data_IF_112743768392
#
_entry.id   IF_112743768392
#
_cell.length_a   1.000
_cell.length_b   1.000
_cell.length_c   1.000
_cell.angle_alpha   90.00
_cell.angle_beta   90.00
_cell.angle_gamma   90.00
#
_symmetry.space_group_name_H-M   'P 1'
#
loop_
_entity.id
_entity.type
_entity.pdbx_description
1 polymer ?
#
# COMPACT_ATOMS: atom_id res chain seq x y z
N UNK A 1 -31.26 -4.46 31.60
CA UNK A 1 -30.72 -3.76 30.49
C UNK A 1 -29.55 -2.92 31.04
N UNK A 2 -28.56 -3.72 30.38
CA UNK A 2 -27.16 -3.40 30.95
C UNK A 2 -27.17 -2.11 29.77
N UNK A 3 -26.67 -0.85 30.60
CA UNK A 3 -26.57 0.52 29.34
C UNK A 3 -25.89 0.49 28.43
N UNK A 4 -26.16 0.23 27.22
CA UNK A 4 -25.04 -0.25 26.14
C UNK A 4 -24.47 0.97 26.12
N UNK A 5 -24.69 2.24 26.77
CA UNK A 5 -23.72 3.35 26.51
C UNK A 5 -22.61 3.14 27.70
N UNK A 6 -22.80 2.19 28.51
CA UNK A 6 -21.49 2.05 29.93
C UNK A 6 -20.91 0.67 28.75
N UNK A 7 -21.29 -0.43 28.17
CA UNK A 7 -20.50 -1.52 27.37
C UNK A 7 -19.86 -1.20 26.55
N UNK A 8 -19.83 0.15 25.86
CA UNK A 8 -19.34 0.72 24.73
C UNK A 8 -18.52 1.76 25.23
N UNK A 9 -18.34 2.29 26.55
CA UNK A 9 -17.20 3.16 26.88
C UNK A 9 -16.47 2.12 27.82
N UNK A 10 -16.77 0.76 28.47
CA UNK A 10 -15.96 -0.30 28.70
C UNK A 10 -15.07 -0.90 27.60
N UNK A 11 -15.98 -1.29 26.62
CA UNK A 11 -15.00 -1.39 25.42
C UNK A 11 -13.99 -0.80 24.86
N UNK A 12 -14.47 0.73 24.83
CA UNK A 12 -13.45 1.62 23.86
C UNK A 12 -12.26 1.87 25.15
N UNK A 13 -12.02 2.01 26.10
CA UNK A 13 -11.16 2.03 27.37
C UNK A 13 -10.34 0.76 27.57
N UNK A 14 -11.28 -0.87 27.02
CA UNK A 14 -10.55 -1.82 27.31
C UNK A 14 -9.67 -1.89 25.93
N UNK A 15 -9.95 -1.24 24.69
CA UNK A 15 -9.32 -1.52 23.63
C UNK A 15 -7.95 -0.45 23.98
N UNK A 16 -7.91 0.95 24.31
CA UNK A 16 -7.39 1.94 24.50
C UNK A 16 -6.24 1.37 25.63
N UNK A 17 -6.48 0.74 26.19
CA UNK A 17 -5.94 0.10 27.65
C UNK A 17 -4.51 -1.42 27.22
N UNK A 18 -4.86 -1.74 25.87
CA UNK A 18 -4.07 -2.90 25.35
C UNK A 18 -2.65 -2.18 24.52
N UNK A 19 -3.11 -1.50 23.80
CA UNK A 19 -2.26 -0.68 23.32
C UNK A 19 -1.36 0.85 23.76
N UNK A 20 -2.04 1.04 25.15
CA UNK A 20 -1.33 1.76 25.81
C UNK A 20 0.33 1.33 26.41
N UNK A 21 1.00 1.88 26.45
CA UNK A 21 2.25 1.43 26.69
C UNK A 21 1.98 1.88 28.65
N UNK A 22 2.48 0.52 29.42
CA UNK A 22 3.04 1.07 30.79
C UNK A 22 1.59 0.81 31.90
N UNK A 23 0.61 0.12 31.22
CA UNK A 23 -0.79 0.18 31.96
C UNK A 23 -0.65 -1.43 32.61
N UNK A 24 -0.29 -1.85 33.96
CA UNK A 24 -0.14 -2.68 34.84
C UNK A 24 -1.24 -3.15 35.25
N UNK A 25 -2.08 -2.35 35.29
CA UNK A 25 -4.03 -2.77 35.82
C UNK A 25 -4.87 -2.87 34.39
N UNK A 26 -5.75 -4.15 34.87
CA UNK A 26 -6.77 -4.14 33.77
C UNK A 26 -8.13 -2.66 34.08
N UNK A 27 -8.29 -2.66 33.03
CA UNK A 27 -9.56 -1.48 33.72
C UNK A 27 -10.47 -1.77 33.92
N UNK A 28 -11.29 -0.57 34.41
CA UNK A 28 -12.39 -0.60 35.57
C UNK A 28 -13.44 -1.90 34.45
N UNK A 29 -14.32 -2.60 35.17
CA UNK A 29 -15.39 -3.66 34.94
C UNK A 29 -14.20 -4.94 34.23
N UNK A 30 -12.84 -5.18 34.11
CA UNK A 30 -12.22 -5.86 33.95
C UNK A 30 -12.29 -7.13 34.97
N UNK A 31 -13.05 -8.07 35.57
CA UNK A 31 -13.30 -8.57 36.22
C UNK A 31 -12.63 -10.11 36.33
N UNK A 32 -11.89 -11.02 37.01
CA UNK A 32 -11.47 -12.62 36.50
C UNK A 32 -13.11 -12.99 37.15
N UNK A 33 -13.10 -14.51 36.76
CA UNK A 33 -14.68 -15.30 36.94
C UNK A 33 -14.82 -15.12 38.40
N UNK A 34 -13.96 -15.16 39.31
CA UNK A 34 -14.27 -14.80 40.63
C UNK A 34 -14.66 -13.57 41.22
N UNK A 35 -14.71 -12.85 40.59
CA UNK A 35 -14.66 -11.08 41.07
C UNK A 35 -13.45 -10.15 41.55
N UNK A 36 -12.58 -10.91 41.17
CA UNK A 36 -11.29 -9.69 41.66
C UNK A 36 -10.45 -9.23 40.75
N UNK A 37 -9.59 -8.73 40.45
CA UNK A 37 -8.17 -7.71 39.47
C UNK A 37 -8.27 -9.11 38.54
N UNK A 38 -8.39 -8.58 37.13
CA UNK A 38 -8.39 -9.56 36.22
C UNK A 38 -6.40 -9.42 36.25
N UNK A 39 -5.47 -8.60 36.39
CA UNK A 39 -4.32 -7.98 35.90
C UNK A 39 -3.14 -8.74 35.08
N UNK A 40 -3.16 -10.29 35.78
CA UNK A 40 -2.83 -11.69 35.09
C UNK A 40 -3.22 -11.80 33.76
N UNK A 41 -4.17 -11.81 33.69
CA UNK A 41 -5.22 -11.99 32.60
C UNK A 41 -5.02 -11.20 31.24
N UNK A 42 -5.19 -10.17 31.99
CA UNK A 42 -5.32 -8.53 31.35
C UNK A 42 -3.55 -8.47 30.18
N UNK A 43 -2.74 -8.99 31.31
CA UNK A 43 -1.37 -9.00 30.66
C UNK A 43 -1.20 -9.63 29.55
N UNK A 44 -1.73 -11.00 29.44
CA UNK A 44 -1.60 -11.74 28.73
C UNK A 44 -2.09 -11.70 27.33
N UNK A 45 -3.42 -11.24 27.54
CA UNK A 45 -3.97 -10.61 26.22
C UNK A 45 -3.50 -9.58 25.53
N UNK A 46 -3.53 -8.37 26.46
CA UNK A 46 -1.70 -7.31 25.58
C UNK A 46 -0.68 -7.93 24.84
N UNK A 47 0.04 -8.54 25.66
CA UNK A 47 0.61 -9.06 25.08
C UNK A 47 0.50 -9.58 23.64
N UNK A 48 -0.60 -10.52 23.77
CA UNK A 48 -1.01 -11.65 22.44
C UNK A 48 -1.11 -10.45 21.19
N UNK A 49 -2.02 -9.42 21.73
CA UNK A 49 -2.37 -8.41 21.11
C UNK A 49 -1.10 -7.79 20.23
N UNK A 50 -0.04 -6.86 21.14
CA UNK A 50 1.02 -6.70 20.92
C UNK A 50 2.01 -7.65 19.97
N UNK A 51 2.28 -8.47 20.13
CA UNK A 51 2.88 -10.02 19.29
C UNK A 51 1.71 -10.31 17.60
N UNK A 52 0.44 -10.59 18.28
CA UNK A 52 -0.16 -10.27 17.14
C UNK A 52 -0.21 -8.78 15.88
N UNK A 53 -0.08 -8.12 16.50
CA UNK A 53 0.08 -6.15 15.49
C UNK A 53 1.27 -6.74 15.07
N UNK A 54 2.24 -6.90 15.65
CA UNK A 54 4.02 -7.13 14.88
C UNK A 54 3.87 -7.68 13.89
N UNK A 55 3.36 -9.02 14.01
CA UNK A 55 3.21 -10.59 13.20
C UNK A 55 2.55 -9.65 11.97
N UNK A 56 1.40 -9.17 12.05
CA UNK A 56 0.45 -8.76 11.03
C UNK A 56 1.64 -7.14 10.26
N UNK A 57 1.82 -6.87 10.63
CA UNK A 57 3.05 -5.68 10.17
C UNK A 57 4.17 -6.87 9.41
N UNK A 58 4.81 -7.32 9.96
CA UNK A 58 5.73 -8.72 9.49
C UNK A 58 4.71 -8.89 8.19
N UNK A 59 3.39 -9.34 8.10
CA UNK A 59 3.06 -10.29 7.12
C UNK A 59 2.56 -8.97 5.98
N UNK A 60 2.62 -7.89 6.56
CA UNK A 60 1.90 -6.95 5.43
C UNK A 60 3.32 -5.94 4.73
N UNK A 61 4.39 -6.25 5.43
CA UNK A 61 5.62 -5.26 4.82
C UNK A 61 6.77 -6.54 5.05
N UNK A 62 6.69 -7.94 3.99
CA UNK A 62 7.71 -8.64 4.28
C UNK A 62 9.45 -8.19 3.62
N UNK A 63 9.02 -7.71 2.44
CA UNK A 63 10.53 -6.92 2.31
C UNK A 63 11.35 -6.23 3.10
N UNK A 64 10.59 -4.81 3.57
CA UNK A 64 10.98 -4.05 5.00
C UNK A 64 11.22 -4.98 5.99
N UNK A 65 11.08 -6.15 6.55
CA UNK A 65 11.17 -6.89 7.12
C UNK A 65 12.83 -7.18 7.35
N UNK A 66 12.64 -8.21 6.02
CA UNK A 66 13.85 -9.13 5.57
C UNK A 66 14.72 -7.76 4.92
N UNK A 67 14.95 -6.98 4.85
CA UNK A 67 15.94 -5.74 4.73
C UNK A 67 16.94 -5.25 6.27
N UNK A 68 15.88 -5.55 6.94
CA UNK A 68 16.15 -4.64 8.64
C UNK A 68 16.47 -5.64 9.15
N UNK A 69 15.74 -6.99 9.11
CA UNK A 69 16.09 -8.02 10.20
C UNK A 69 14.67 -7.97 11.28
N UNK A 70 14.79 -9.31 11.49
CA UNK A 70 13.40 -9.90 12.15
C UNK A 70 13.62 -8.78 13.59
N UNK A 71 14.24 -8.85 14.32
CA UNK A 71 14.92 -8.04 15.61
C UNK A 71 14.81 -6.57 15.31
N UNK A 72 15.21 -5.86 14.69
CA UNK A 72 15.21 -4.58 14.05
C UNK A 72 13.75 -4.05 13.68
N UNK A 73 13.03 -4.61 12.89
CA UNK A 73 11.91 -4.82 12.67
C UNK A 73 10.76 -4.72 13.48
N UNK A 74 10.73 -5.45 14.58
CA UNK A 74 10.07 -5.79 15.64
C UNK A 74 10.30 -4.82 16.85
N UNK A 75 11.27 -4.09 16.59
CA UNK A 75 11.59 -2.90 17.39
C UNK A 75 10.74 -1.65 16.74
N UNK A 76 11.23 -1.85 15.78
CA UNK A 76 10.54 -0.13 14.73
C UNK A 76 8.51 -0.29 15.09
N UNK A 77 8.61 -1.69 14.63
CA UNK A 77 6.72 -1.70 14.46
C UNK A 77 6.29 -1.84 15.96
N UNK A 78 7.29 -2.16 17.33
CA UNK A 78 6.17 -1.55 18.22
C UNK A 78 6.43 -0.13 18.71
N UNK A 79 7.23 0.21 18.34
CA UNK A 79 7.13 1.82 18.17
C UNK A 79 5.73 2.73 17.22
N UNK A 80 5.69 1.84 16.17
CA UNK A 80 4.88 2.06 15.44
C UNK A 80 3.08 1.97 16.12
N UNK A 81 3.18 0.72 16.38
CA UNK A 81 1.90 0.23 17.35
C UNK A 81 1.08 1.22 18.20
N UNK A 82 2.67 1.96 18.83
CA UNK A 82 2.23 2.82 20.35
C UNK A 82 1.79 4.14 19.50
N UNK A 83 2.46 4.60 17.94
CA UNK A 83 1.69 6.14 18.13
C UNK A 83 0.64 5.74 17.02
N UNK A 84 0.28 4.85 16.02
CA UNK A 84 -0.08 4.63 14.92
C UNK A 84 -1.19 3.32 15.41
N UNK A 85 -2.09 3.24 16.47
CA UNK A 85 -2.73 1.96 16.87
C UNK A 85 -3.89 1.67 15.57
N UNK A 86 -4.56 0.69 15.05
CA UNK A 86 -5.42 -0.18 14.36
C UNK A 86 -6.65 0.55 14.14
N UNK A 87 -7.22 1.23 13.57
CA UNK A 87 -8.66 2.44 13.83
C UNK A 87 -9.83 1.16 13.10
N UNK A 88 -9.43 0.08 12.84
CA UNK A 88 -10.53 -0.87 12.40
C UNK A 88 -9.87 -2.36 12.79
N UNK A 89 -10.92 -3.17 12.57
CA UNK A 89 -10.72 -4.40 12.96
C UNK A 89 -10.22 -5.37 12.02
N UNK A 90 -10.19 -4.82 10.39
CA UNK A 90 -9.77 -5.69 9.46
C UNK A 90 -7.90 -5.61 9.21
N UNK A 91 -7.47 -6.30 9.87
CA UNK A 91 -5.95 -5.85 10.08
C UNK A 91 -5.43 -6.08 8.58
N UNK A 92 -6.03 -6.46 7.30
CA UNK A 92 -5.14 -5.60 6.13
C UNK A 92 -5.29 -4.16 5.56
N UNK A 93 -6.06 -3.78 6.21
CA UNK A 93 -6.29 -2.17 6.33
C UNK A 93 -5.03 -1.57 7.22
N UNK A 94 -4.84 -2.51 8.00
CA UNK A 94 -3.21 -1.74 9.13
C UNK A 94 -1.99 -1.11 8.01
N UNK A 95 -1.43 -0.51 8.89
CA UNK A 95 0.13 0.46 8.42
C UNK A 95 0.05 0.99 7.20
N UNK A 96 -1.16 1.73 7.06
CA UNK A 96 -0.76 2.68 6.03
C UNK A 96 0.03 3.47 6.59
N UNK A 97 -0.25 4.13 7.16
CA UNK A 97 0.96 5.51 7.92
C UNK A 97 2.42 4.58 8.29
N UNK A 98 2.66 3.45 8.07
CA UNK A 98 4.16 3.08 8.55
C UNK A 98 5.12 3.04 7.39
N UNK A 99 5.08 3.87 5.92
CA UNK A 99 6.40 4.43 5.46
C UNK A 99 6.11 5.68 6.14
N UNK A 100 5.59 6.62 6.20
CA UNK A 100 5.74 7.80 6.82
C UNK A 100 6.29 7.81 8.07
N UNK A 101 5.46 6.64 9.08
CA UNK A 101 6.68 6.63 10.01
C UNK A 101 7.96 6.25 9.84
N UNK A 102 8.18 5.27 9.06
CA UNK A 102 9.78 4.98 8.49
C UNK A 102 10.62 5.90 8.39
N UNK A 103 9.78 6.64 7.76
CA UNK A 103 10.47 8.24 7.00
C UNK A 103 11.21 8.90 7.76
N UNK A 104 10.35 9.17 9.27
CA UNK A 104 10.89 10.03 10.29
C UNK A 104 11.04 8.97 11.45
N UNK A 105 11.45 8.22 11.16
CA UNK A 105 12.13 6.93 12.34
C UNK A 105 13.63 7.10 12.08
N UNK A 106 14.73 7.77 13.35
CA UNK A 106 15.75 7.75 13.30
C UNK A 106 16.97 6.85 12.92
N UNK A 107 16.47 5.67 13.99
CA UNK A 107 17.21 4.56 13.67
C UNK A 107 16.93 4.03 12.53
N UNK A 108 16.09 3.95 11.23
CA UNK A 108 16.32 3.66 10.02
C UNK A 108 16.95 4.74 8.91
N UNK A 109 17.36 6.10 9.69
CA UNK A 109 18.03 7.16 8.56
C UNK A 109 18.56 6.84 7.24
N UNK A 110 19.75 5.86 7.62
CA UNK A 110 20.57 5.00 6.48
C UNK A 110 20.31 4.33 5.36
N UNK A 111 18.42 3.95 6.00
CA UNK A 111 18.30 3.25 5.02
C UNK A 111 17.42 4.03 4.38
N UNK A 112 17.45 5.02 3.22
CA UNK A 112 16.50 6.38 2.80
C UNK A 112 15.85 5.22 1.88
N UNK A 113 15.79 4.39 1.55
CA UNK A 113 15.05 3.72 0.42
C UNK A 113 13.80 2.76 1.29
N UNK A 114 14.11 2.98 2.74
CA UNK A 114 12.99 1.77 2.66
C UNK A 114 11.51 2.54 2.93
N UNK A 115 11.14 3.41 3.47
CA UNK A 115 9.90 4.23 3.18
C UNK A 115 9.44 3.76 2.14
N UNK A 116 10.24 4.12 0.83
CA UNK A 116 9.52 3.93 -0.58
C UNK A 116 9.42 1.80 -0.99
N UNK A 117 10.16 1.24 -0.38
CA UNK A 117 9.71 0.32 -0.43
C UNK A 117 8.67 -0.34 0.40
N UNK A 118 8.07 0.24 1.47
CA UNK A 118 6.77 0.08 2.25
C UNK A 118 6.03 0.58 1.79
N UNK A 119 6.25 1.66 1.06
CA UNK A 119 4.67 2.03 -0.13
C UNK A 119 4.36 1.73 -1.20
N UNK A 120 5.39 0.90 -1.75
CA UNK A 120 5.50 0.18 -2.63
C UNK A 120 4.57 -1.37 -2.18
N UNK A 121 4.88 -2.04 -1.06
CA UNK A 121 4.37 -3.12 -0.47
C UNK A 121 3.09 -2.95 0.28
N UNK A 122 2.55 -1.76 1.26
CA UNK A 122 1.51 -1.21 1.13
C UNK A 122 0.20 -0.99 -0.04
N UNK A 123 0.84 -0.60 -1.29
CA UNK A 123 0.04 -0.54 -2.72
C UNK A 123 -0.06 -1.66 -3.16
N UNK A 124 0.91 -2.69 -3.04
CA UNK A 124 0.75 -4.11 -3.27
C UNK A 124 -0.66 -4.69 -2.91
N UNK A 125 -1.08 -4.47 -1.15
CA UNK A 125 -1.97 -5.31 -0.64
C UNK A 125 -2.99 -4.46 -0.88
N UNK A 126 -3.34 -3.39 -1.31
CA UNK A 126 -3.91 -2.05 -1.48
C UNK A 126 -4.52 -2.80 -2.99
N UNK A 127 -4.31 -3.24 -3.74
CA UNK A 127 -4.13 -4.19 -5.10
C UNK A 127 -5.11 -4.97 -5.06
N UNK A 128 -4.25 -6.15 -4.01
CA UNK A 128 -4.71 -7.43 -3.77
C UNK A 128 -5.87 -7.05 -3.02
N UNK A 129 -6.75 -6.47 -2.35
CA UNK A 129 -8.05 -6.07 -1.72
C UNK A 129 -8.65 -4.98 -2.21
N UNK A 130 -8.34 -4.61 -3.34
CA UNK A 130 -9.09 -3.81 -4.03
C UNK A 130 -10.42 -4.42 -4.91
N UNK A 131 -11.67 -3.96 -4.70
CA UNK A 131 -12.62 -4.42 -5.43
C UNK A 131 -12.81 -4.83 -6.38
N UNK A 132 -12.97 -6.06 -7.58
CA UNK A 132 -13.34 -6.67 -8.42
C UNK A 132 -13.48 -6.08 -9.78
N UNK A 133 -12.82 -5.63 -10.87
CA UNK A 133 -13.68 -5.12 -12.11
C UNK A 133 -13.07 -6.03 -13.12
N UNK A 134 -13.97 -6.07 -14.60
CA UNK A 134 -13.16 -6.48 -15.52
C UNK A 134 -12.26 -5.60 -15.87
N UNK A 135 -10.82 -5.46 -16.42
CA UNK A 135 -10.10 -4.67 -17.11
C UNK A 135 -10.24 -4.26 -18.56
N UNK A 136 -10.30 -3.36 -18.77
CA UNK A 136 -9.89 -2.89 -20.22
C UNK A 136 -9.80 -4.08 -21.56
N UNK A 137 -10.98 -4.41 -22.23
CA UNK A 137 -10.37 -5.43 -23.33
C UNK A 137 -9.87 -4.88 -24.61
N UNK A 138 -8.79 -5.28 -25.16
CA UNK A 138 -8.65 -4.65 -26.11
C UNK A 138 -9.49 -4.64 -27.31
N UNK A 139 -10.36 -5.34 -27.42
CA UNK A 139 -11.96 -5.79 -28.19
C UNK A 139 -12.46 -4.21 -28.24
N UNK A 140 -12.52 -3.34 -27.09
CA UNK A 140 -13.56 -2.29 -26.91
C UNK A 140 -12.54 -0.85 -27.64
N UNK A 141 -11.49 -0.85 -27.63
CA UNK A 141 -10.88 -0.02 -28.35
C UNK A 141 -10.51 -0.04 -30.34
N UNK A 142 -10.51 -1.21 -30.61
CA UNK A 142 -11.00 -1.57 -32.15
C UNK A 142 -11.70 -1.31 -32.77
N UNK A 143 -12.69 -0.80 -32.17
CA UNK A 143 -14.05 -0.05 -32.56
C UNK A 143 -14.12 0.85 -32.85
N UNK A 144 -13.48 2.01 -31.88
CA UNK A 144 -13.02 3.37 -32.15
C UNK A 144 -12.26 3.84 -32.95
N UNK A 145 -12.67 4.93 -33.89
CA UNK A 145 -11.21 5.81 -34.76
C UNK A 145 -10.42 5.98 -33.86
N UNK A 146 -9.02 5.99 -34.75
CA UNK A 146 -7.83 6.94 -34.03
C UNK A 146 -7.80 8.31 -33.28
N UNK A 147 -8.83 9.01 -34.20
CA UNK A 147 -8.86 10.69 -33.25
C UNK A 147 -10.24 10.59 -32.22
N UNK A 148 -11.22 9.80 -32.50
CA UNK A 148 -12.07 9.01 -31.22
C UNK A 148 -11.32 8.70 -30.12
N UNK A 149 -10.41 7.68 -30.41
CA UNK A 149 -9.42 7.29 -29.35
C UNK A 149 -8.78 8.01 -28.94
N UNK A 150 -7.66 9.25 -29.30
CA UNK A 150 -7.17 10.13 -28.74
C UNK A 150 -8.11 11.13 -27.93
N UNK A 151 -8.95 11.21 -27.94
CA UNK A 151 -10.25 12.28 -27.30
C UNK A 151 -10.60 11.41 -26.15
N UNK A 152 -10.38 10.36 -25.66
CA UNK A 152 -11.20 9.30 -25.29
C UNK A 152 -10.17 9.33 -23.78
N UNK A 153 -11.41 9.45 -22.55
CA UNK A 153 -10.72 9.56 -21.36
C UNK A 153 -10.60 8.06 -20.95
N UNK A 154 -9.67 7.56 -19.68
CA UNK A 154 -10.01 6.08 -19.41
C UNK A 154 -10.51 6.44 -18.15
N UNK A 155 -11.50 5.32 -17.00
CA UNK A 155 -11.43 4.98 -15.70
C UNK A 155 -11.02 4.20 -15.38
N UNK A 156 -9.30 4.42 -14.03
CA UNK A 156 -8.52 3.70 -13.78
C UNK A 156 -8.94 2.35 -13.06
N UNK A 157 -9.05 0.92 -13.13
CA UNK A 157 -9.31 0.32 -12.11
C UNK A 157 -8.88 0.60 -10.45
N UNK A 158 -9.67 -0.30 -9.94
CA UNK A 158 -9.52 0.04 -8.28
C UNK A 158 -8.47 -0.30 -7.51
N UNK A 159 -8.03 -1.09 -8.35
CA UNK A 159 -6.31 -1.90 -7.92
C UNK A 159 -5.23 -1.03 -8.48
N UNK A 160 -5.45 0.23 -9.27
CA UNK A 160 -4.30 0.60 -9.99
C UNK A 160 -4.21 1.88 -9.12
N UNK A 161 -2.95 1.82 -9.01
CA UNK A 161 -1.84 2.74 -8.07
C UNK A 161 -0.66 3.16 -8.69
N UNK A 162 -0.13 4.65 -9.27
CA UNK A 162 1.05 4.76 -9.53
C UNK A 162 1.72 5.35 -8.70
N UNK A 163 2.99 5.20 -7.99
CA UNK A 163 3.80 5.54 -7.41
C UNK A 163 5.23 5.91 -7.85
N UNK A 164 5.27 7.48 -7.67
CA UNK A 164 6.92 8.06 -7.72
C UNK A 164 7.71 7.96 -6.48
N UNK A 165 8.75 7.08 -6.66
CA UNK A 165 9.56 6.69 -5.76
C UNK A 165 10.89 7.17 -5.94
N UNK A 166 11.54 7.91 -4.40
CA UNK A 166 12.56 8.63 -4.77
C UNK A 166 14.10 8.04 -4.51
N UNK A 167 13.66 6.45 -4.65
CA UNK A 167 14.53 5.49 -4.76
C UNK A 167 14.44 4.07 -5.51
N UNK A 168 15.14 2.98 -5.97
CA UNK A 168 14.88 1.84 -6.57
C UNK A 168 14.70 1.06 -5.58
N UNK A 169 13.10 1.27 -4.71
CA UNK A 169 12.27 0.50 -4.20
C UNK A 169 11.84 -0.68 -5.14
N UNK A 170 11.12 -0.08 -6.52
CA UNK A 170 10.80 -0.88 -7.18
C UNK A 170 11.55 -2.46 -7.11
N UNK A 171 12.83 -2.22 -7.91
CA UNK A 171 14.20 -3.07 -8.19
C UNK A 171 14.19 -3.47 -6.90
N UNK A 172 14.07 -3.26 -5.78
CA UNK A 172 14.41 -3.92 -4.66
C UNK A 172 13.38 -4.80 -4.26
N UNK A 173 12.32 -4.44 -4.12
CA UNK A 173 10.67 -5.34 -4.08
C UNK A 173 11.02 -6.55 -4.99
N UNK A 174 10.89 -6.02 -6.24
CA UNK A 174 11.31 -7.28 -7.26
C UNK A 174 12.27 -8.49 -7.06
N UNK A 175 13.75 -8.25 -6.71
CA UNK A 175 14.53 -8.69 -6.42
C UNK A 175 14.66 -9.43 -5.24
N UNK A 176 13.75 -9.37 -4.08
CA UNK A 176 12.99 -9.18 -3.07
C UNK A 176 12.32 -10.88 -3.39
N UNK A 177 11.49 -10.37 -3.59
CA UNK A 177 9.95 -11.38 -4.06
C UNK A 177 10.73 -12.63 -5.00
N UNK A 178 11.89 -12.07 -5.89
CA UNK A 178 12.45 -13.40 -6.83
C UNK A 178 13.72 -13.99 -6.31
N UNK A 179 13.93 -13.32 -5.07
CA UNK A 179 15.12 -14.57 -4.16
C UNK A 179 16.72 -13.92 -5.30
N UNK A 180 16.90 -12.53 -5.76
CA UNK A 180 18.10 -12.51 -6.60
C UNK A 180 19.26 -11.55 -5.87
N UNK A 181 18.52 -11.18 -4.39
CA UNK A 181 19.58 -11.20 -3.58
C UNK A 181 20.01 -9.51 -3.78
N UNK A 182 19.93 -8.57 -2.92
CA UNK A 182 20.72 -6.93 -3.49
C UNK A 182 22.46 -6.83 -3.20
N UNK A 183 22.88 -7.99 -2.87
CA UNK A 183 24.23 -7.44 -2.77
C UNK A 183 24.89 -6.85 -4.02
N UNK A 184 25.54 -5.63 -3.51
CA UNK A 184 25.98 -4.75 -4.63
C UNK A 184 25.05 -4.16 -5.56
N UNK A 185 23.70 -4.28 -5.20
CA UNK A 185 22.48 -3.03 -5.75
C UNK A 185 22.85 -1.84 -4.94
N UNK A 186 22.95 -0.92 -5.85
CA UNK A 186 22.47 0.78 -6.02
C UNK A 186 20.79 1.21 -5.63
N UNK A 187 20.62 1.02 -4.41
CA UNK A 187 19.29 1.70 -4.20
C UNK A 187 18.79 3.36 -4.57
N UNK A 188 19.85 4.19 -5.32
CA UNK A 188 19.61 5.20 -4.75
C UNK A 188 18.76 5.90 -6.31
N UNK A 189 18.76 5.39 -7.54
CA UNK A 189 18.24 5.73 -8.77
C UNK A 189 16.54 5.70 -8.05
N UNK A 190 16.15 7.08 -8.72
CA UNK A 190 14.92 7.10 -9.08
C UNK A 190 13.75 6.29 -9.58
N UNK A 191 12.88 5.36 -9.55
CA UNK A 191 12.09 4.98 -9.91
C UNK A 191 10.45 5.28 -10.07
N UNK A 192 9.23 4.93 -11.10
CA UNK A 192 8.18 4.81 -11.22
C UNK A 192 7.78 3.18 -10.88
N UNK A 193 6.58 3.09 -9.99
CA UNK A 193 5.98 1.78 -10.31
C UNK A 193 4.42 2.09 -10.36
N UNK A 194 4.35 1.34 -11.28
CA UNK A 194 2.78 0.91 -11.72
C UNK A 194 2.12 -0.60 -11.07
N UNK A 195 1.06 0.00 -9.74
CA UNK A 195 0.52 -1.21 -8.92
C UNK A 195 -0.58 -1.73 -9.64
N UNK A 196 -0.91 -3.10 -10.11
CA UNK A 196 -2.16 -2.69 -10.55
C UNK A 196 -2.26 -4.47 -10.68
N UNK A 197 -3.66 -4.76 -10.50
CA UNK A 197 -3.74 -6.30 -10.81
C UNK A 197 -4.56 -7.21 -11.49
N UNK A 198 -3.94 -7.45 -12.61
CA UNK A 198 -4.77 -8.24 -14.25
C UNK A 198 -5.13 -9.14 -13.56
N UNK A 199 -6.86 -9.33 -13.45
CA UNK A 199 -7.36 -10.91 -12.88
C UNK A 199 -7.35 -10.55 -11.04
N UNK A 200 -6.48 -11.74 -10.67
CA UNK A 200 -6.01 -12.01 -9.61
C UNK A 200 -4.78 -11.73 -9.06
N UNK A 201 -3.80 -11.44 -9.69
CA UNK A 201 -2.53 -11.52 -9.39
C UNK A 201 -2.13 -9.77 -9.35
N UNK A 202 -1.61 -9.83 -8.63
CA UNK A 202 -0.64 -8.09 -8.21
C UNK A 202 0.51 -8.11 -9.10
N UNK A 203 0.58 -7.23 -10.00
CA UNK A 203 1.89 -7.15 -10.86
C UNK A 203 2.05 -5.76 -10.17
N UNK A 204 3.83 -5.61 -10.84
CA UNK A 204 4.66 -4.19 -9.89
C UNK A 204 5.16 -4.11 -11.36
N UNK A 205 4.89 -3.28 -12.11
CA UNK A 205 5.69 -2.83 -13.55
C UNK A 205 6.22 -1.16 -13.23
N UNK A 206 8.11 -1.41 -13.42
CA UNK A 206 8.80 -0.13 -13.42
C UNK A 206 8.18 0.74 -14.45
N UNK A 207 7.98 1.66 -14.50
CA UNK A 207 7.78 2.85 -15.88
C UNK A 207 8.90 3.84 -16.08
N UNK A 208 9.43 4.19 -17.36
CA UNK A 208 10.70 5.06 -17.95
C UNK A 208 9.52 6.35 -17.76
N UNK A 209 10.32 7.56 -17.39
CA UNK A 209 9.94 8.88 -17.29
C UNK A 209 8.35 9.49 -18.00
N UNK A 210 8.61 9.10 -19.54
CA UNK A 210 7.40 9.25 -20.24
C UNK A 210 6.47 8.54 -19.86
N UNK A 211 6.30 7.14 -19.68
CA UNK A 211 5.21 6.47 -19.95
C UNK A 211 4.73 6.73 -18.07
N UNK A 212 5.64 7.14 -17.25
CA UNK A 212 5.36 7.57 -15.76
C UNK A 212 4.09 8.57 -16.51
N UNK A 213 4.46 9.60 -17.02
CA UNK A 213 3.63 10.72 -16.94
C UNK A 213 2.62 10.34 -17.42
N UNK A 214 2.80 9.97 -18.98
CA UNK A 214 1.41 9.78 -19.92
C UNK A 214 0.67 8.54 -18.88
N UNK A 215 0.80 7.91 -18.14
CA UNK A 215 0.24 6.52 -17.19
C UNK A 215 -0.82 7.68 -15.70
N UNK A 216 0.21 8.58 -15.62
CA UNK A 216 0.01 9.57 -14.60
C UNK A 216 -1.32 10.58 -15.13
N UNK A 217 -1.21 10.94 -15.98
CA UNK A 217 -2.26 11.79 -16.97
C UNK A 217 -3.04 11.11 -16.96
N UNK A 218 -3.49 9.64 -17.23
CA UNK A 218 -4.60 9.41 -17.97
C UNK A 218 -5.20 8.69 -16.28
N UNK A 219 -4.79 9.00 -15.31
CA UNK A 219 -5.31 8.18 -14.19
C UNK A 219 -5.65 9.56 -13.33
N UNK A 220 -5.42 10.98 -13.87
CA UNK A 220 -5.83 12.02 -13.71
C UNK A 220 -7.05 12.20 -14.21
N UNK A 221 -7.33 11.19 -15.41
CA UNK A 221 -8.61 12.06 -16.25
C UNK A 221 -8.86 12.02 -17.15
N UNK A 222 -7.22 12.95 -17.86
CA UNK A 222 -7.26 12.97 -19.10
C UNK A 222 -7.27 12.26 -20.31
N UNK A 223 -7.78 12.84 -21.05
CA UNK A 223 -7.74 12.16 -22.80
C UNK A 223 -6.00 11.47 -23.55
N UNK A 224 -6.28 10.49 -23.78
CA UNK A 224 -5.39 9.60 -24.29
C UNK A 224 -4.28 10.89 -24.68
N UNK A 225 -4.67 11.51 -25.84
CA UNK A 225 -3.71 12.91 -26.47
C UNK A 225 -3.08 13.83 -25.69
N UNK A 226 -3.83 13.69 -24.70
CA UNK A 226 -3.62 15.13 -23.88
C UNK A 226 -2.60 14.49 -22.94
N UNK A 227 -2.54 13.23 -22.46
CA UNK A 227 -1.34 12.31 -21.58
C UNK A 227 -0.24 11.61 -23.07
N UNK A 228 -0.47 11.65 -23.93
CA UNK A 228 0.89 11.52 -24.98
C UNK A 228 1.36 12.87 -25.37
N UNK A 229 0.65 13.92 -25.10
CA UNK A 229 1.38 15.16 -25.87
C UNK A 229 2.13 15.70 -24.18
N UNK A 230 1.83 15.50 -23.05
CA UNK A 230 2.43 15.57 -21.67
C UNK A 230 3.94 14.89 -21.81
N UNK A 231 3.62 13.33 -22.25
CA UNK A 231 4.22 12.39 -22.38
C UNK A 231 5.76 12.39 -23.18
N UNK A 232 5.67 13.52 -24.33
CA UNK A 232 6.15 13.72 -25.46
C UNK A 232 6.96 14.71 -25.22
N UNK A 233 6.41 15.82 -24.45
CA UNK A 233 6.95 17.11 -24.34
C UNK A 233 7.94 16.80 -23.01
N UNK A 234 7.70 15.68 -21.78
CA UNK A 234 8.78 15.38 -20.80
C UNK A 234 9.85 14.64 -20.98
N UNK A 235 9.73 13.79 -22.29
CA UNK A 235 10.28 12.73 -23.13
C UNK A 235 10.29 12.47 -24.65
N UNK A 236 11.24 13.04 -25.16
CA UNK A 236 10.94 13.64 -27.07
C UNK A 236 11.20 11.94 -27.63
N UNK A 237 11.74 11.15 -26.85
CA UNK A 237 11.97 9.65 -27.44
C UNK A 237 10.74 8.73 -26.66
N UNK A 238 9.74 9.13 -26.17
CA UNK A 238 8.38 8.37 -25.83
C UNK A 238 7.97 7.60 -26.47
N UNK A 239 7.84 6.71 -26.35
CA UNK A 239 6.82 5.39 -27.91
C UNK A 239 5.67 5.26 -27.25
N UNK A 240 4.74 5.96 -27.77
CA UNK A 240 3.37 5.32 -28.09
C UNK A 240 2.78 4.31 -28.08
N UNK A 241 3.43 3.51 -28.47
CA UNK A 241 3.15 1.98 -29.17
C UNK A 241 3.34 1.14 -27.89
N UNK A 242 4.95 1.70 -27.09
CA UNK A 242 4.92 0.69 -26.05
C UNK A 242 4.33 1.08 -24.86
N UNK A 243 3.53 2.43 -24.69
CA UNK A 243 2.91 2.55 -23.51
C UNK A 243 1.68 2.29 -23.87
N UNK A 244 0.82 2.06 -25.08
CA UNK A 244 -0.19 1.64 -24.88
C UNK A 244 -0.16 -0.21 -24.77
N UNK A 245 0.90 -0.88 -24.91
CA UNK A 245 0.85 -2.00 -25.04
C UNK A 245 1.02 -2.46 -23.64
N UNK A 246 1.88 -1.27 -22.90
CA UNK A 246 1.28 -1.75 -21.41
C UNK A 246 0.12 -1.34 -20.93
N UNK A 247 -0.23 -0.50 -21.49
CA UNK A 247 -1.93 0.25 -20.65
C UNK A 247 -2.70 -1.15 -20.94
N UNK A 248 -2.44 -2.03 -22.19
CA UNK A 248 -3.84 -3.02 -22.95
C UNK A 248 -3.23 -4.71 -21.16
N UNK A 249 -1.89 -4.52 -21.71
CA UNK A 249 -1.51 -5.54 -20.76
C UNK A 249 -1.87 -5.64 -19.45
N UNK A 250 -1.15 -4.20 -19.08
CA UNK A 250 -1.55 -4.37 -17.19
C UNK A 250 -3.11 -4.24 -16.78
N UNK A 251 -3.77 -4.42 -17.25
CA UNK A 251 -4.99 -4.28 -16.95
C UNK A 251 -5.23 -2.83 -15.56
N UNK A 252 -4.37 -1.49 -15.95
CA UNK A 252 -4.41 -0.68 -15.01
C UNK A 252 -5.94 0.02 -15.41
N UNK A 253 -6.96 0.23 -16.46
CA UNK A 253 -8.14 0.80 -16.61
C UNK A 253 -9.07 -0.26 -17.05
N UNK A 254 -10.00 -0.13 -16.21
CA UNK A 254 -11.61 -0.82 -16.97
C UNK A 254 -12.40 -0.42 -17.89
N UNK A 255 -12.41 0.53 -18.48
CA UNK A 255 -13.27 1.32 -19.37
C UNK A 255 -12.94 2.64 -19.45
N UNK A 256 -13.69 3.12 -21.25
CA UNK A 256 -13.75 4.47 -21.80
C UNK A 256 -14.70 4.76 -20.46
N UNK A 257 -14.04 6.66 -20.51
CA UNK A 257 -14.94 7.37 -19.62
C UNK A 257 -15.98 7.57 -20.70
N UNK A 258 -17.42 7.49 -20.19
CA UNK A 258 -18.48 8.87 -21.42
C UNK A 258 -17.95 10.12 -21.71
N UNK A 259 -18.38 10.33 -22.64
CA UNK A 259 -18.09 11.79 -23.04
C UNK A 259 -18.87 12.71 -22.21
N UNK A 260 -18.34 13.43 -21.39
CA UNK A 260 -18.99 14.68 -20.82
C UNK A 260 -19.51 14.81 -21.69
N UNK A 261 -21.01 15.16 -21.73
CA UNK A 261 -22.02 15.92 -22.40
C UNK A 261 -21.75 17.75 -21.81
#
# INVERSE_FOLDING_TARGET
MADTRSAAATLEGFAAALITPSCETAPDGVANPFGGPAAKRFGVYRNNVAVGLKGALADIFPVTRDLVGERFFSAMAGEYIAREPPQTPVIAEYGHGFADFIAAYEPAERLFFLPDVARLERAWLDAYHAADRVPLLPERLQTITPDELMEASLIAHPATRLLRLASAAASIFQRSRNGTGLKGFDPTPAETALVTRPQYDVAVLSLDEGQATFFERLLQGASIGAATDAALTRDPEFDLGAAFSTLISSGAFMRLSAARE
#
